data_IF_580809727875
#
_entry.id   IF_580809727875
#
_cell.length_a   1.000
_cell.length_b   1.000
_cell.length_c   1.000
_cell.angle_alpha   90.00
_cell.angle_beta   90.00
_cell.angle_gamma   90.00
#
_symmetry.space_group_name_H-M   'P 1'
#
loop_
_entity.id
_entity.type
_entity.pdbx_description
1 polymer ?
#
# COMPACT_ATOMS: atom_id res chain seq x y z
N UNK A 1 -5.07 27.18 23.72
CA UNK A 1 -6.00 26.33 22.49
C UNK A 1 -5.46 26.88 21.75
N UNK A 2 -4.46 26.52 20.51
CA UNK A 2 -4.47 26.29 19.51
C UNK A 2 -3.42 25.29 18.74
N UNK A 3 -4.35 24.16 18.76
CA UNK A 3 -3.53 23.08 17.71
C UNK A 3 -3.60 23.36 16.06
N UNK A 4 -2.56 23.61 15.62
CA UNK A 4 -2.50 23.66 13.97
C UNK A 4 -2.53 22.21 13.41
N UNK A 5 -3.16 22.13 12.35
CA UNK A 5 -2.72 20.59 12.06
C UNK A 5 -2.51 21.44 10.93
N UNK A 6 -1.06 21.59 10.66
CA UNK A 6 -0.69 21.84 9.14
C UNK A 6 0.78 20.66 9.19
N UNK A 7 0.60 20.28 7.85
CA UNK A 7 0.61 19.92 6.69
C UNK A 7 0.63 18.76 6.17
N UNK A 8 -0.53 18.35 5.57
CA UNK A 8 -0.76 17.27 4.30
C UNK A 8 0.60 17.63 3.34
N UNK A 9 1.38 16.39 3.92
CA UNK A 9 2.43 16.55 2.44
C UNK A 9 1.85 15.91 1.31
N UNK A 10 1.03 17.19 0.34
CA UNK A 10 1.07 16.37 -1.22
C UNK A 10 2.03 16.09 -1.99
N UNK A 11 2.21 14.75 -1.61
CA UNK A 11 3.22 14.46 -2.49
C UNK A 11 2.57 14.02 -4.01
N UNK A 12 3.30 14.53 -4.59
CA UNK A 12 3.25 14.80 -5.72
C UNK A 12 2.46 13.37 -6.46
N UNK A 13 1.60 13.94 -7.90
CA UNK A 13 1.10 12.45 -8.61
C UNK A 13 2.10 11.36 -9.26
N UNK A 14 3.45 11.59 -9.35
CA UNK A 14 4.32 10.48 -9.12
C UNK A 14 4.07 9.06 -8.71
N UNK A 15 4.29 9.60 -7.38
CA UNK A 15 3.81 8.46 -6.44
C UNK A 15 2.53 8.21 -6.69
N UNK A 16 1.74 8.28 -6.99
CA UNK A 16 0.54 7.54 -7.37
C UNK A 16 0.85 6.67 -8.26
N UNK A 17 0.62 6.77 -9.53
CA UNK A 17 1.18 6.22 -10.49
C UNK A 17 2.34 4.97 -10.34
N UNK A 18 3.23 5.29 -9.40
CA UNK A 18 4.14 3.95 -9.03
C UNK A 18 3.47 3.39 -7.85
N UNK A 19 2.52 3.53 -7.13
CA UNK A 19 2.23 2.83 -6.15
C UNK A 19 1.16 2.00 -6.75
N UNK A 20 0.65 2.56 -7.79
CA UNK A 20 -0.12 1.50 -8.56
C UNK A 20 0.52 0.65 -9.76
N UNK A 21 1.52 0.99 -9.84
CA UNK A 21 2.16 0.13 -11.04
C UNK A 21 3.07 -1.38 -9.53
N UNK A 22 3.52 -0.62 -8.45
CA UNK A 22 3.78 -1.54 -7.02
C UNK A 22 2.40 -2.55 -7.46
N UNK A 23 1.52 -1.97 -7.03
CA UNK A 23 0.22 -2.81 -6.71
C UNK A 23 0.06 -3.78 -7.50
N UNK A 24 -0.34 -3.62 -9.16
CA UNK A 24 0.18 -4.24 -9.91
C UNK A 24 0.72 -5.49 -10.14
N UNK A 25 2.51 -5.37 -9.71
CA UNK A 25 3.58 -6.00 -9.53
C UNK A 25 3.46 -7.53 -8.60
N UNK A 26 3.08 -6.60 -7.71
CA UNK A 26 2.23 -7.76 -6.03
C UNK A 26 1.34 -8.20 -6.30
N UNK A 27 0.06 -7.80 -6.95
CA UNK A 27 -0.92 -8.97 -7.40
C UNK A 27 -0.37 -9.90 -8.40
N UNK A 28 -0.28 -9.40 -9.42
CA UNK A 28 0.75 -10.45 -10.47
C UNK A 28 1.34 -11.25 -9.88
N UNK A 29 2.72 -11.48 -8.86
CA UNK A 29 3.53 -12.26 -8.23
C UNK A 29 2.62 -12.91 -7.30
N UNK A 30 1.81 -11.97 -6.30
CA UNK A 30 1.28 -12.99 -5.60
C UNK A 30 -0.13 -13.89 -5.84
N UNK A 31 -1.01 -13.94 -7.20
CA UNK A 31 -1.73 -14.42 -8.08
C UNK A 31 -2.86 -13.95 -6.93
N UNK A 32 -2.85 -12.52 -6.23
CA UNK A 32 -3.92 -11.71 -5.82
C UNK A 32 -4.53 -10.86 -6.67
N UNK A 33 -5.75 -10.23 -6.12
CA UNK A 33 -6.12 -9.29 -6.27
C UNK A 33 -5.83 -7.73 -6.12
N UNK A 34 -5.45 -7.01 -7.13
CA UNK A 34 -5.39 -5.47 -6.95
C UNK A 34 -5.66 -5.06 -5.65
N UNK A 35 -6.84 -4.83 -5.38
CA UNK A 35 -7.63 -4.55 -4.55
C UNK A 35 -7.72 -4.87 -2.92
N UNK A 36 -7.06 -6.37 -2.79
CA UNK A 36 -6.10 -7.30 -1.81
C UNK A 36 -5.46 -6.04 -1.18
N UNK A 37 -3.87 -5.81 -2.51
CA UNK A 37 -2.83 -5.30 -2.18
C UNK A 37 -3.04 -3.42 -1.75
N UNK A 38 -4.21 -2.80 -2.15
CA UNK A 38 -4.82 -2.15 -1.88
C UNK A 38 -4.85 -1.42 -0.33
N UNK A 39 -6.01 -2.52 -0.32
CA UNK A 39 -6.33 -2.43 1.10
C UNK A 39 -5.59 -2.78 2.47
N UNK A 40 -4.19 -3.65 2.31
CA UNK A 40 -2.69 -4.23 2.72
C UNK A 40 -2.60 -2.76 2.80
N UNK A 41 -2.10 -1.77 1.73
CA UNK A 41 -1.00 -0.81 1.94
C UNK A 41 -1.86 0.24 2.73
N UNK A 42 -3.60 0.51 2.94
CA UNK A 42 -4.37 1.28 3.41
C UNK A 42 -4.23 1.06 4.67
N UNK A 43 -3.82 -0.22 4.98
CA UNK A 43 -3.83 -1.03 6.41
C UNK A 43 -2.73 -0.58 7.33
N UNK A 44 -1.51 -0.65 6.21
CA UNK A 44 -0.21 -0.51 6.90
C UNK A 44 0.38 1.27 6.88
N UNK A 45 -0.33 2.08 6.12
CA UNK A 45 -0.15 3.46 5.79
C UNK A 45 0.90 3.52 5.01
N UNK A 46 1.61 2.43 4.51
CA UNK A 46 2.91 2.67 3.58
C UNK A 46 2.60 1.61 2.67
N UNK A 47 3.32 2.18 1.66
CA UNK A 47 3.77 1.42 0.27
C UNK A 47 4.73 0.35 0.25
N UNK A 48 5.88 0.61 1.16
CA UNK A 48 7.00 -0.47 0.91
C UNK A 48 6.35 -1.34 0.87
N UNK A 49 6.96 -2.09 -0.12
CA UNK A 49 6.90 -3.48 -0.62
C UNK A 49 7.15 -4.60 -0.09
N UNK A 50 8.56 -4.61 1.26
CA UNK A 50 9.03 -5.65 2.28
C UNK A 50 7.53 -5.58 3.08
N UNK A 51 7.39 -4.68 3.48
CA UNK A 51 5.90 -4.69 4.57
C UNK A 51 4.47 -5.49 4.07
N UNK A 52 4.37 -5.00 2.64
CA UNK A 52 3.09 -5.22 1.95
C UNK A 52 3.08 -6.75 1.73
N UNK A 53 4.59 -7.48 1.02
CA UNK A 53 4.92 -8.34 1.08
C UNK A 53 4.62 -9.52 1.75
N UNK A 54 5.35 -9.18 3.56
CA UNK A 54 4.88 -9.70 4.43
C UNK A 54 3.11 -9.94 4.71
N UNK A 55 2.75 -9.13 4.76
CA UNK A 55 1.32 -9.32 5.23
C UNK A 55 0.19 -10.02 4.19
N UNK A 56 1.00 -9.92 2.92
CA UNK A 56 0.40 -10.60 1.81
C UNK A 56 0.59 -12.32 1.93
N UNK A 57 1.96 -12.32 2.55
CA UNK A 57 2.10 -13.70 2.19
C UNK A 57 1.22 -14.35 4.23
N UNK A 58 1.56 -13.38 5.13
CA UNK A 58 0.85 -13.78 6.23
C UNK A 58 -1.07 -14.18 6.38
N UNK A 59 -1.63 -13.42 5.36
CA UNK A 59 -2.86 -13.35 4.64
C UNK A 59 -3.00 -14.83 4.16
N UNK A 60 -1.67 -15.14 2.97
CA UNK A 60 -2.28 -16.28 2.25
C UNK A 60 -2.07 -17.93 3.29
N UNK A 61 -1.30 -17.82 4.68
CA UNK A 61 -0.85 -18.56 5.17
C UNK A 61 -2.39 -19.11 6.22
N UNK A 62 -3.51 -17.69 6.15
CA UNK A 62 -4.13 -18.44 7.03
C UNK A 62 -5.85 -18.44 6.14
N UNK A 63 -5.59 -18.88 5.00
CA UNK A 63 -6.42 -19.25 3.70
C UNK A 63 -6.12 -20.45 3.65
#
# INVERSE_FOLDING_TARGET
MAYSPAKADTQPPVDAARIEEEIAYLAKRHRISPAIVREIIRRLGSAERSAVEREIRKGQSRR
#
